data_IF_709668934206
#
_entry.id   IF_709668934206
#
_cell.length_a   1.000
_cell.length_b   1.000
_cell.length_c   1.000
_cell.angle_alpha   90.00
_cell.angle_beta   90.00
_cell.angle_gamma   90.00
#
_symmetry.space_group_name_H-M   'P 1'
#
loop_
_entity.id
_entity.type
_entity.pdbx_description
1 polymer ?
#
# COMPACT_ATOMS: atom_id res chain seq x y z
N UNK A 1 7.30 -2.72 -32.38
CA UNK A 1 5.87 -2.23 -32.02
C UNK A 1 5.05 -2.27 -30.62
N UNK A 2 4.33 -2.02 -30.43
CA UNK A 2 3.79 -2.46 -28.88
C UNK A 2 1.89 -2.49 -29.58
N UNK A 3 1.10 -3.36 -28.94
CA UNK A 3 -0.43 -3.19 -29.37
C UNK A 3 -1.02 -3.68 -28.28
N UNK A 4 -2.20 -3.41 -27.51
CA UNK A 4 -3.04 -3.40 -26.67
C UNK A 4 -4.66 -3.59 -26.75
N UNK A 5 -5.13 -5.43 -27.02
CA UNK A 5 -6.71 -5.51 -27.14
C UNK A 5 -7.06 -5.88 -26.56
N UNK A 6 -8.31 -5.97 -26.38
CA UNK A 6 -9.36 -5.89 -25.20
C UNK A 6 -9.96 -7.10 -25.93
N UNK A 7 -11.01 -8.39 -25.15
CA UNK A 7 -11.26 -9.39 -25.23
C UNK A 7 -12.51 -9.28 -25.05
N UNK A 8 -13.74 -9.66 -26.10
CA UNK A 8 -15.03 -9.34 -25.67
C UNK A 8 -15.59 -10.39 -24.77
N UNK A 9 -15.49 -11.26 -24.81
CA UNK A 9 -15.51 -12.81 -23.78
C UNK A 9 -15.20 -12.55 -22.49
N UNK A 10 -14.64 -11.92 -22.09
CA UNK A 10 -14.29 -11.35 -20.81
C UNK A 10 -15.56 -11.66 -19.47
N UNK A 11 -14.75 -12.77 -18.74
CA UNK A 11 -16.15 -12.99 -17.49
C UNK A 11 -15.71 -12.48 -16.08
N UNK A 12 -16.78 -12.38 -15.63
CA UNK A 12 -16.41 -11.84 -13.86
C UNK A 12 -15.41 -12.92 -13.39
N UNK A 13 -14.42 -12.30 -12.30
CA UNK A 13 -13.58 -13.04 -11.74
C UNK A 13 -14.11 -13.50 -10.36
N UNK A 14 -14.35 -14.17 -9.76
CA UNK A 14 -15.20 -14.28 -8.07
C UNK A 14 -13.79 -14.69 -7.46
N UNK A 15 -13.79 -13.90 -5.77
CA UNK A 15 -12.94 -13.76 -5.09
C UNK A 15 -13.48 -14.30 -4.07
N UNK A 16 -13.25 -15.33 -2.84
CA UNK A 16 -13.34 -15.95 -2.15
C UNK A 16 -12.47 -15.46 -0.87
N UNK A 17 -12.76 -14.75 0.12
CA UNK A 17 -12.10 -14.46 1.61
C UNK A 17 -12.55 -14.73 3.16
N UNK A 18 -12.06 -15.36 3.34
CA UNK A 18 -11.20 -15.38 5.07
C UNK A 18 -10.45 -14.36 5.84
N UNK A 19 -10.89 -13.71 6.77
CA UNK A 19 -10.19 -13.30 7.79
C UNK A 19 -10.63 -13.88 9.16
N UNK A 20 -9.48 -13.98 9.61
CA UNK A 20 -9.45 -13.99 11.69
C UNK A 20 -8.33 -12.87 12.09
N UNK A 21 -9.12 -11.87 12.43
CA UNK A 21 -8.05 -11.39 13.13
C UNK A 21 -8.36 -11.23 15.39
N UNK A 22 -7.39 -11.01 15.66
CA UNK A 22 -7.49 -10.43 16.69
C UNK A 22 -6.61 -8.96 17.25
N UNK A 23 -7.17 -8.14 18.56
CA UNK A 23 -6.52 -7.07 18.71
C UNK A 23 -6.30 -6.96 20.42
N UNK A 24 -5.16 -6.68 20.67
CA UNK A 24 -4.65 -7.30 22.04
C UNK A 24 -4.48 -5.53 22.57
N UNK A 25 -4.94 -5.03 23.76
CA UNK A 25 -5.20 -4.00 24.33
C UNK A 25 -5.04 -2.48 23.02
N UNK A 26 -5.83 -2.51 22.38
CA UNK A 26 -5.63 -1.79 21.19
C UNK A 26 -3.98 -1.31 20.30
N UNK A 27 -3.34 -1.84 20.91
CA UNK A 27 -1.80 -2.05 20.27
C UNK A 27 -1.10 -2.71 19.25
N UNK A 28 -1.80 -3.99 19.54
CA UNK A 28 -1.12 -4.70 18.52
C UNK A 28 -2.34 -5.77 18.24
N UNK A 29 -2.48 -5.68 16.90
CA UNK A 29 -3.50 -6.50 15.49
C UNK A 29 -2.52 -7.56 14.80
N UNK A 30 -2.94 -8.68 14.96
CA UNK A 30 -3.14 -9.54 14.33
C UNK A 30 -4.11 -10.07 13.11
N UNK A 31 -3.65 -10.59 12.02
CA UNK A 31 -4.74 -11.17 11.39
C UNK A 31 -4.15 -12.31 10.39
N UNK A 32 -4.89 -13.44 10.37
CA UNK A 32 -4.66 -14.47 9.05
C UNK A 32 -6.20 -14.48 8.33
N UNK A 33 -5.59 -14.42 7.24
CA UNK A 33 -6.24 -14.66 5.82
C UNK A 33 -5.86 -15.52 5.36
N UNK A 34 -7.03 -16.00 4.32
CA UNK A 34 -7.00 -16.95 3.06
C UNK A 34 -7.55 -16.45 1.61
N UNK A 35 -7.66 -16.13 0.65
CA UNK A 35 -7.80 -15.64 -0.58
C UNK A 35 -8.23 -16.56 -1.16
N UNK A 36 -9.33 -16.99 -2.30
CA UNK A 36 -9.09 -17.63 -3.50
C UNK A 36 -9.54 -16.62 -4.53
N UNK A 37 -9.07 -16.81 -5.38
CA UNK A 37 -9.61 -15.99 -7.01
C UNK A 37 -9.69 -17.07 -7.87
N UNK A 38 -10.83 -17.04 -8.56
CA UNK A 38 -11.05 -17.60 -10.18
C UNK A 38 -11.17 -17.51 -11.43
N UNK A 39 -11.37 -17.58 -11.85
CA UNK A 39 -11.43 -17.08 -13.25
C UNK A 39 -10.71 -15.56 -13.32
N UNK A 40 -9.75 -15.47 -12.91
CA UNK A 40 -9.24 -14.27 -12.69
C UNK A 40 -8.33 -13.74 -14.04
N UNK A 41 -9.09 -12.52 -14.88
CA UNK A 41 -8.53 -11.98 -15.57
C UNK A 41 -7.26 -11.43 -15.64
N UNK A 42 -6.57 -11.28 -16.53
CA UNK A 42 -5.23 -10.58 -16.60
C UNK A 42 -4.55 -10.24 -17.59
N UNK A 43 -3.39 -9.15 -17.59
CA UNK A 43 -3.06 -8.60 -19.40
C UNK A 43 -1.52 -10.40 -19.44
N UNK A 44 -2.37 -11.13 -20.38
CA UNK A 44 -1.38 -11.47 -21.34
C UNK A 44 0.43 -10.73 -21.88
N UNK A 45 1.06 -10.99 -21.59
CA UNK A 45 2.15 -10.43 -22.89
C UNK A 45 2.25 -11.63 -23.52
N UNK A 46 1.76 -11.57 -25.16
CA UNK A 46 2.61 -11.83 -26.51
C UNK A 46 4.05 -11.37 -26.82
N UNK A 47 4.71 -12.19 -27.12
CA UNK A 47 6.16 -11.64 -27.66
C UNK A 47 5.91 -12.78 -29.28
N UNK A 48 5.49 -12.43 -30.30
CA UNK A 48 6.62 -12.83 -31.49
C UNK A 48 7.83 -12.85 -31.59
N UNK A 49 8.32 -13.58 -31.98
CA UNK A 49 10.01 -13.43 -31.79
C UNK A 49 10.53 -13.44 -33.43
N UNK A 50 9.65 -13.59 -33.87
CA UNK A 50 9.93 -12.81 -35.76
C UNK A 50 10.02 -11.66 -35.76
N UNK A 51 8.85 -11.41 -35.29
CA UNK A 51 8.53 -9.41 -35.57
C UNK A 51 8.94 -8.52 -34.70
N UNK A 52 9.47 -9.02 -33.00
CA UNK A 52 9.65 -8.53 -32.23
C UNK A 52 8.90 -7.57 -31.95
N UNK A 53 7.28 -7.92 -32.56
CA UNK A 53 5.90 -7.58 -31.80
C UNK A 53 5.70 -7.78 -30.09
N UNK A 54 5.44 -6.86 -28.93
CA UNK A 54 4.92 -7.18 -28.56
C UNK A 54 3.44 -6.75 -28.23
N UNK A 55 2.31 -8.17 -27.66
CA UNK A 55 1.37 -7.77 -28.04
C UNK A 55 0.64 -7.98 -26.04
N UNK A 56 -0.76 -7.21 -25.20
CA UNK A 56 -0.62 -7.36 -24.62
C UNK A 56 -2.52 -7.62 -25.04
N UNK A 57 -2.72 -8.61 -24.31
CA UNK A 57 -4.21 -9.18 -24.20
C UNK A 57 -4.76 -9.52 -22.94
N UNK A 58 -6.22 -9.18 -22.18
CA UNK A 58 -6.77 -9.32 -21.28
C UNK A 58 -7.67 -10.08 -21.74
N UNK A 59 -7.37 -11.49 -20.79
CA UNK A 59 -7.97 -12.69 -20.99
C UNK A 59 -8.12 -13.42 -19.07
N UNK A 60 -9.53 -13.98 -19.01
CA UNK A 60 -9.25 -15.27 -17.73
C UNK A 60 -8.94 -16.18 -17.88
N UNK A 61 -7.73 -16.56 -17.36
CA UNK A 61 -6.93 -17.37 -17.33
C UNK A 61 -5.69 -17.99 -16.05
N UNK A 62 -6.69 -17.18 -14.95
CA UNK A 62 -5.60 -17.23 -13.70
C UNK A 62 -6.81 -18.00 -12.64
N UNK A 63 -6.22 -18.79 -11.88
CA UNK A 63 -6.91 -18.97 -10.53
C UNK A 63 -5.51 -18.72 -9.66
N UNK A 64 -6.11 -18.20 -8.37
CA UNK A 64 -4.76 -17.53 -7.38
C UNK A 64 -5.58 -18.39 -6.09
N UNK A 65 -4.43 -18.51 -5.12
CA UNK A 65 -4.67 -19.30 -4.04
C UNK A 65 -3.94 -18.08 -3.23
N UNK A 66 -4.09 -17.51 -1.81
CA UNK A 66 -3.09 -17.12 -1.09
C UNK A 66 -3.81 -16.87 0.55
N UNK A 67 -2.73 -17.11 1.06
CA UNK A 67 -2.55 -17.14 3.08
C UNK A 67 -1.85 -16.61 3.11
N UNK A 68 -1.41 -15.75 4.67
CA UNK A 68 -1.07 -14.94 5.62
C UNK A 68 -1.32 -14.53 6.83
N UNK A 69 -0.36 -14.11 7.56
CA UNK A 69 -0.58 -13.60 8.14
C UNK A 69 0.10 -11.81 8.45
N UNK A 70 -0.80 -11.16 8.84
CA UNK A 70 -0.59 -9.62 8.66
C UNK A 70 -0.30 -9.56 10.31
N UNK A 71 0.81 -8.22 10.80
CA UNK A 71 0.81 -7.79 11.84
C UNK A 71 0.82 -6.17 12.23
N UNK A 72 0.32 -5.54 12.61
CA UNK A 72 0.11 -4.08 13.49
C UNK A 72 0.96 -3.90 14.74
N UNK A 73 1.92 -3.49 15.27
CA UNK A 73 2.26 -2.79 16.35
C UNK A 73 2.07 -1.62 16.36
N UNK A 74 1.41 -0.71 17.96
CA UNK A 74 2.13 0.84 18.12
C UNK A 74 2.54 0.63 19.15
N UNK A 75 3.29 1.08 19.46
CA UNK A 75 4.06 1.83 20.33
C UNK A 75 4.44 2.81 21.15
N UNK A 76 4.26 3.69 22.19
CA UNK A 76 3.71 5.30 22.56
C UNK A 76 4.98 5.59 23.73
N UNK A 77 5.42 5.92 24.28
CA UNK A 77 6.32 6.83 25.34
C UNK A 77 6.08 8.21 25.41
N UNK A 78 6.39 9.05 25.77
CA UNK A 78 6.02 10.38 26.45
C UNK A 78 7.11 11.17 24.88
N UNK A 79 7.92 11.09 24.36
CA UNK A 79 9.40 11.32 23.43
C UNK A 79 8.82 10.45 21.91
N UNK A 80 8.14 9.35 21.69
CA UNK A 80 8.39 8.71 20.64
C UNK A 80 7.10 7.84 20.38
N UNK A 81 6.66 7.42 19.08
CA UNK A 81 5.43 7.14 18.94
C UNK A 81 6.12 5.99 17.57
N UNK A 82 5.77 5.29 17.59
CA UNK A 82 6.45 3.99 16.74
C UNK A 82 5.17 3.17 16.18
N UNK A 83 4.72 2.77 14.82
CA UNK A 83 3.92 2.29 14.43
C UNK A 83 4.38 1.57 13.76
N UNK A 84 4.61 0.00 13.53
CA UNK A 84 5.40 -1.12 13.11
C UNK A 84 4.43 -2.24 11.80
N UNK A 85 4.38 -2.30 11.03
CA UNK A 85 3.65 -2.93 10.56
C UNK A 85 4.47 -4.39 9.76
N UNK A 86 3.79 -5.26 9.70
CA UNK A 86 4.85 -6.84 8.92
C UNK A 86 3.57 -7.69 8.53
N UNK A 87 4.17 -8.25 7.18
CA UNK A 87 3.37 -9.26 6.99
C UNK A 87 3.91 -10.53 6.16
N UNK A 88 3.61 -11.47 6.53
CA UNK A 88 3.97 -12.76 5.40
C UNK A 88 3.14 -13.39 4.74
N UNK A 89 2.80 -13.61 3.32
CA UNK A 89 2.22 -14.28 2.99
C UNK A 89 2.70 -15.39 1.56
N UNK A 90 2.02 -16.38 1.49
CA UNK A 90 2.45 -17.37 0.56
C UNK A 90 0.49 -16.83 -0.75
N UNK A 91 1.50 -17.19 -1.87
CA UNK A 91 0.61 -17.56 -3.07
C UNK A 91 1.23 -18.18 -4.14
N UNK A 92 0.17 -18.72 -4.63
CA UNK A 92 0.33 -19.96 -5.45
C UNK A 92 -0.82 -18.81 -6.64
N UNK A 93 -0.55 -19.17 -8.20
CA UNK A 93 -1.10 -18.79 -9.29
C UNK A 93 -0.69 -20.09 -10.10
N UNK A 94 -1.56 -20.55 -10.74
CA UNK A 94 -2.01 -21.15 -11.86
C UNK A 94 -2.74 -21.03 -12.98
N UNK A 95 -2.18 -20.71 -14.22
CA UNK A 95 -2.27 -20.31 -15.70
C UNK A 95 -3.00 -21.35 -16.20
N UNK A 96 -3.61 -20.90 -17.49
CA UNK A 96 -3.91 -22.29 -18.61
C UNK A 96 -3.27 -21.26 -19.75
N UNK A 97 -2.93 -20.25 -19.84
CA UNK A 97 -2.36 -19.75 -20.79
C UNK A 97 -0.86 -20.30 -21.49
N UNK A 98 -1.34 -20.41 -22.24
CA UNK A 98 -0.09 -21.43 -23.06
C UNK A 98 1.05 -20.55 -23.05
N UNK A 99 1.43 -19.30 -22.93
CA UNK A 99 2.60 -18.89 -23.44
C UNK A 99 3.11 -17.98 -22.01
N UNK A 100 2.61 -18.16 -20.43
CA UNK A 100 2.72 -18.06 -19.51
C UNK A 100 3.42 -19.19 -19.04
N UNK A 101 4.25 -18.85 -17.65
CA UNK A 101 4.17 -20.28 -16.73
C UNK A 101 3.27 -20.71 -16.49
N UNK A 102 3.11 -21.98 -16.17
CA UNK A 102 1.90 -22.65 -16.09
C UNK A 102 1.42 -22.79 -14.80
N UNK A 103 2.27 -22.50 -13.52
CA UNK A 103 2.48 -22.04 -12.24
C UNK A 103 3.43 -20.99 -11.58
N UNK A 104 3.21 -20.31 -11.19
CA UNK A 104 4.28 -19.66 -10.40
C UNK A 104 3.73 -18.85 -8.78
N UNK A 105 4.49 -19.29 -7.95
CA UNK A 105 4.51 -19.27 -6.30
C UNK A 105 5.11 -19.35 -5.53
N UNK A 106 4.95 -18.51 -4.33
CA UNK A 106 6.46 -18.24 -3.16
C UNK A 106 6.22 -17.46 -2.37
N UNK A 107 6.70 -17.46 -1.50
CA UNK A 107 6.47 -16.35 -0.24
C UNK A 107 6.92 -15.32 0.04
N UNK A 108 6.38 -13.98 0.23
CA UNK A 108 6.12 -12.70 0.13
C UNK A 108 6.51 -12.12 1.59
N UNK A 109 6.98 -11.14 1.91
CA UNK A 109 7.55 -10.55 2.89
C UNK A 109 7.24 -8.90 2.66
N UNK A 110 6.48 -8.43 3.78
CA UNK A 110 6.30 -6.97 3.65
C UNK A 110 6.43 -6.15 5.17
N UNK A 111 7.38 -5.33 4.93
CA UNK A 111 7.18 -4.57 6.50
C UNK A 111 7.30 -2.96 6.09
N UNK A 112 6.66 -2.57 7.31
CA UNK A 112 7.04 -0.92 7.25
C UNK A 112 6.79 -0.32 8.97
N UNK A 113 7.82 0.66 8.78
CA UNK A 113 7.92 1.40 10.06
C UNK A 113 7.55 2.64 10.22
N UNK A 114 6.89 3.56 10.94
CA UNK A 114 6.61 4.48 11.06
C UNK A 114 7.18 5.37 12.49
N UNK A 115 8.05 6.19 12.31
CA UNK A 115 8.38 6.24 13.88
C UNK A 115 8.32 8.24 14.08
N UNK A 116 7.65 8.83 15.08
CA UNK A 116 7.30 10.06 15.39
C UNK A 116 8.31 10.62 16.72
N UNK A 117 8.97 11.40 16.43
CA UNK A 117 10.02 11.46 17.76
C UNK A 117 9.31 13.15 18.03
N UNK A 118 8.95 12.90 19.15
CA UNK A 118 8.85 14.69 19.79
C UNK A 118 10.10 15.47 20.58
N UNK A 119 10.95 15.98 19.60
CA UNK A 119 11.87 16.62 19.82
C UNK A 119 12.20 17.72 21.34
N UNK A 120 10.92 18.11 21.75
CA UNK A 120 10.92 18.43 22.71
C UNK A 120 9.21 18.42 23.69
N UNK A 121 9.39 19.09 24.83
CA UNK A 121 8.54 18.49 26.07
C UNK A 121 7.13 19.28 25.49
N UNK A 122 7.13 20.48 25.03
CA UNK A 122 5.53 20.47 23.99
C UNK A 122 5.32 20.10 22.95
N UNK A 123 6.07 19.11 22.62
CA UNK A 123 5.74 18.79 21.36
C UNK A 123 5.46 19.51 20.02
N UNK A 124 6.17 20.74 20.43
CA UNK A 124 6.01 21.32 19.40
C UNK A 124 7.00 21.33 18.27
N UNK A 125 8.14 20.47 18.60
CA UNK A 125 9.37 20.30 17.44
C UNK A 125 9.17 18.71 17.63
N UNK A 126 9.08 18.09 16.14
CA UNK A 126 8.34 16.79 15.79
C UNK A 126 9.26 16.47 14.87
N UNK A 127 10.11 15.52 14.63
CA UNK A 127 10.89 14.40 13.74
C UNK A 127 9.85 13.33 13.41
N UNK A 128 9.77 13.35 11.93
CA UNK A 128 9.33 11.60 11.47
C UNK A 128 10.39 10.71 10.88
N UNK A 129 10.06 9.51 10.86
CA UNK A 129 11.26 8.78 10.12
C UNK A 129 10.10 7.94 9.49
N UNK A 130 10.13 7.00 8.58
CA UNK A 130 9.47 6.24 7.90
C UNK A 130 10.45 5.39 7.23
N UNK A 131 9.88 4.20 6.96
CA UNK A 131 10.72 3.22 5.77
C UNK A 131 9.68 2.01 5.52
N UNK A 132 9.45 1.46 4.67
CA UNK A 132 9.09 0.14 3.84
C UNK A 132 10.21 -0.28 2.59
N UNK A 133 9.30 -1.98 3.32
CA UNK A 133 10.07 -2.63 2.65
C UNK A 133 9.31 -4.17 2.05
N UNK A 134 9.21 -4.30 1.10
CA UNK A 134 8.80 -5.78 0.20
C UNK A 134 9.64 -6.49 -0.39
N UNK A 135 9.74 -7.87 -0.18
CA UNK A 135 10.67 -8.94 -0.54
C UNK A 135 9.86 -9.28 -1.90
N UNK A 136 10.92 -10.07 -2.48
CA UNK A 136 10.52 -10.62 -4.01
C UNK A 136 9.12 -11.16 -3.57
N UNK A 137 7.54 -10.79 -4.37
CA UNK A 137 6.48 -11.28 -4.72
C UNK A 137 6.17 -11.69 -6.34
N UNK A 138 5.27 -12.69 -6.25
CA UNK A 138 4.31 -12.89 -7.56
C UNK A 138 3.42 -11.84 -7.29
N UNK A 139 2.78 -11.64 -8.46
CA UNK A 139 1.59 -10.74 -8.86
C UNK A 139 1.06 -11.37 -10.42
N UNK A 140 0.01 -12.42 -10.20
CA UNK A 140 -0.25 -13.47 -11.43
C UNK A 140 0.73 -13.60 -11.57
N UNK A 141 1.40 -13.71 -12.74
CA UNK A 141 2.75 -14.22 -13.78
C UNK A 141 3.93 -13.37 -14.05
N UNK A 142 3.90 -12.24 -13.15
CA UNK A 142 4.67 -11.42 -12.59
C UNK A 142 5.28 -11.53 -11.62
N UNK A 143 6.87 -11.60 -11.61
CA UNK A 143 7.77 -11.37 -10.48
C UNK A 143 8.43 -10.52 -10.23
N UNK A 144 7.52 -9.68 -9.04
CA UNK A 144 8.14 -8.23 -8.79
C UNK A 144 9.21 -8.65 -7.83
N UNK A 145 10.24 -7.38 -8.18
CA UNK A 145 11.71 -7.74 -7.61
C UNK A 145 11.44 -6.92 -6.28
N UNK A 146 12.54 -7.24 -4.97
CA UNK A 146 12.13 -6.48 -3.73
C UNK A 146 12.35 -4.63 -4.01
N UNK A 147 11.33 -4.19 -3.31
CA UNK A 147 11.11 -2.56 -2.86
C UNK A 147 11.60 -2.07 -2.06
N UNK A 148 11.91 -1.04 -1.81
CA UNK A 148 11.96 -0.28 -0.12
C UNK A 148 12.48 1.12 -0.25
N UNK A 149 11.86 1.65 0.77
CA UNK A 149 12.03 3.08 0.72
C UNK A 149 11.96 3.80 2.15
N UNK A 150 12.72 5.17 2.15
CA UNK A 150 13.39 5.69 3.48
C UNK A 150 12.71 7.10 3.26
N UNK A 151 12.11 7.61 4.06
CA UNK A 151 11.66 9.49 4.00
C UNK A 151 11.64 9.63 5.52
N UNK A 152 12.24 11.29 5.58
CA UNK A 152 11.99 12.04 6.61
C UNK A 152 11.28 13.16 6.73
N UNK A 153 11.50 13.93 7.87
CA UNK A 153 10.42 14.92 7.60
C UNK A 153 10.62 15.41 9.86
N UNK A 154 10.57 16.97 9.77
CA UNK A 154 10.70 17.71 10.20
C UNK A 154 9.76 18.84 10.50
N UNK A 155 8.32 18.95 11.84
CA UNK A 155 7.44 20.04 11.69
C UNK A 155 8.07 20.54 13.02
N UNK A 156 7.88 21.70 12.72
CA UNK A 156 7.75 22.79 13.79
C UNK A 156 6.68 23.67 13.90
N UNK A 157 5.92 24.24 15.20
CA UNK A 157 4.95 24.33 15.59
C UNK A 157 5.31 26.03 16.26
N UNK A 158 4.40 27.28 16.24
CA UNK A 158 4.95 28.35 16.46
C UNK A 158 3.48 28.85 16.69
N UNK A 159 3.82 29.83 17.98
CA UNK A 159 2.34 31.17 17.92
C UNK A 159 0.99 30.13 18.31
N UNK A 160 1.83 29.42 19.57
CA UNK A 160 0.60 28.54 20.37
C UNK A 160 -0.30 27.56 18.85
N UNK A 161 0.41 26.95 18.42
CA UNK A 161 0.08 25.85 17.25
C UNK A 161 -0.28 26.81 16.18
N UNK A 162 -0.66 27.79 16.45
CA UNK A 162 -1.34 28.74 14.67
C UNK A 162 -0.20 29.05 13.48
N UNK A 163 0.97 28.79 13.38
CA UNK A 163 1.95 28.59 12.52
C UNK A 163 2.79 27.50 12.50
N UNK A 164 2.85 26.38 11.41
CA UNK A 164 3.19 25.30 11.57
C UNK A 164 4.34 25.48 9.98
N UNK A 165 5.87 24.69 10.15
CA UNK A 165 6.49 25.11 9.48
C UNK A 165 7.25 23.23 9.24
N UNK A 166 6.55 23.40 8.12
CA UNK A 166 7.10 21.36 7.41
C UNK A 166 8.56 21.64 6.63
N UNK A 167 9.31 20.09 6.84
CA UNK A 167 10.07 20.53 5.57
C UNK A 167 9.94 18.47 5.79
N UNK A 168 9.89 18.19 4.29
CA UNK A 168 9.62 16.73 4.33
C UNK A 168 10.53 16.37 2.78
N UNK A 169 11.66 14.62 3.20
CA UNK A 169 12.25 14.55 2.48
C UNK A 169 11.71 12.80 2.28
N UNK A 170 11.18 12.86 1.07
CA UNK A 170 10.67 11.90 0.38
C UNK A 170 11.87 10.82 -0.39
N UNK A 171 11.87 9.52 -0.40
CA UNK A 171 12.81 8.61 -1.20
C UNK A 171 14.12 9.20 -0.85
N UNK A 172 14.41 9.73 0.47
CA UNK A 172 15.94 9.41 0.63
C UNK A 172 16.43 8.28 0.15
N UNK A 173 16.18 6.94 0.25
CA UNK A 173 16.38 5.74 -0.31
C UNK A 173 15.20 5.19 -1.02
N UNK A 174 15.73 4.30 -2.35
CA UNK A 174 14.56 4.41 -2.94
C UNK A 174 14.62 3.25 -3.97
N UNK A 175 14.10 2.01 -4.21
CA UNK A 175 14.60 0.76 -4.64
C UNK A 175 13.72 1.37 -6.20
N UNK A 176 14.35 0.83 -7.44
CA UNK A 176 13.56 0.88 -8.72
C UNK A 176 12.48 -0.23 -8.56
N UNK A 177 11.71 -0.12 -9.18
CA UNK A 177 10.70 -1.58 -9.25
C UNK A 177 10.83 -2.46 -10.45
N UNK A 178 11.45 -3.58 -10.42
CA UNK A 178 11.79 -4.25 -11.23
C UNK A 178 10.46 -5.42 -11.33
N UNK A 179 9.87 -5.74 -12.92
CA UNK A 179 9.34 -7.23 -12.64
C UNK A 179 9.43 -7.33 -13.97
N UNK A 180 9.58 -8.93 -14.07
CA UNK A 180 10.07 -10.08 -14.79
C UNK A 180 8.53 -10.99 -14.88
N UNK A 181 8.51 -11.29 -16.22
CA UNK A 181 7.77 -12.20 -16.39
C UNK A 181 8.44 -12.98 -17.74
N UNK A 182 7.81 -14.54 -18.40
CA UNK A 182 7.86 -15.42 -19.04
C UNK A 182 6.90 -15.29 -20.58
N UNK A 183 7.41 -15.10 -21.09
CA UNK A 183 6.15 -15.24 -22.40
C UNK A 183 7.19 -15.93 -23.56
N UNK A 184 6.57 -17.21 -23.80
CA UNK A 184 7.15 -18.12 -25.23
C UNK A 184 8.46 -18.62 -25.01
N UNK A 185 8.49 -18.88 -23.74
CA UNK A 185 9.45 -19.22 -23.02
C UNK A 185 10.84 -18.12 -23.25
N UNK A 186 10.52 -16.63 -23.65
CA UNK A 186 11.53 -15.15 -23.33
C UNK A 186 11.19 -14.54 -22.06
N UNK A 187 12.39 -14.46 -21.21
CA UNK A 187 12.39 -13.72 -20.16
C UNK A 187 11.71 -11.88 -20.60
N UNK A 188 11.17 -11.60 -19.99
CA UNK A 188 11.04 -10.30 -20.47
C UNK A 188 10.92 -9.28 -18.87
N UNK A 189 11.79 -8.14 -18.86
CA UNK A 189 12.17 -7.74 -17.84
C UNK A 189 11.36 -5.94 -17.90
N UNK A 190 10.87 -5.61 -16.89
CA UNK A 190 10.14 -3.84 -17.52
C UNK A 190 11.14 -3.44 -16.33
N UNK A 191 11.60 -2.60 -15.99
CA UNK A 191 12.39 -1.54 -14.99
C UNK A 191 12.07 0.24 -14.85
N UNK A 192 11.28 0.30 -13.75
CA UNK A 192 10.13 1.22 -13.85
C UNK A 192 11.28 2.38 -12.99
N UNK A 193 12.08 2.96 -13.37
CA UNK A 193 12.99 4.34 -12.83
C UNK A 193 12.17 5.08 -12.00
N UNK A 194 10.84 5.53 -11.75
CA UNK A 194 10.15 6.37 -11.31
C UNK A 194 10.29 6.95 -9.79
N UNK A 195 11.35 5.92 -9.40
CA UNK A 195 11.89 6.35 -7.95
C UNK A 195 12.73 7.79 -8.03
N UNK A 196 12.12 8.98 -7.43
CA UNK A 196 12.91 9.82 -7.69
C UNK A 196 13.04 10.80 -5.77
N UNK A 197 13.96 11.47 -5.41
CA UNK A 197 14.11 12.01 -3.98
C UNK A 197 13.37 13.20 -4.67
N UNK A 198 12.25 13.89 -3.25
CA UNK A 198 11.35 14.78 -3.26
C UNK A 198 11.31 15.58 -2.43
N UNK A 199 11.58 16.73 -2.19
CA UNK A 199 11.70 17.73 -1.02
C UNK A 199 10.45 18.85 -1.26
N UNK A 200 9.87 18.85 0.15
CA UNK A 200 8.24 19.93 0.27
C UNK A 200 8.60 20.23 1.14
N UNK A 201 8.78 21.45 1.18
CA UNK A 201 8.52 22.55 2.42
C UNK A 201 7.05 23.28 2.27
N UNK A 202 6.52 23.56 3.63
CA UNK A 202 5.55 23.47 3.72
C UNK A 202 5.33 24.54 4.70
N UNK A 203 4.46 25.99 4.92
CA UNK A 203 4.17 26.62 6.00
C UNK A 203 2.32 26.29 5.87
N UNK A 204 1.96 26.51 7.24
CA UNK A 204 0.46 26.83 7.74
C UNK A 204 0.40 27.93 8.95
N UNK A 205 -0.58 28.61 8.18
CA UNK A 205 -0.97 29.45 9.42
C UNK A 205 -2.67 29.52 9.34
N UNK A 206 -3.10 29.55 10.88
CA UNK A 206 -4.18 28.99 11.06
C UNK A 206 -4.84 30.36 11.49
N UNK A 207 -6.09 30.92 10.86
CA UNK A 207 -6.66 32.27 11.41
C UNK A 207 -7.87 31.88 11.78
N UNK A 208 -7.91 33.03 13.12
CA UNK A 208 -9.14 32.96 13.70
C UNK A 208 -9.08 32.41 15.01
N UNK A 209 -10.03 32.44 15.88
CA UNK A 209 -10.32 32.33 17.81
C UNK A 209 -10.90 30.70 17.16
N UNK A 210 -11.58 29.96 18.14
CA UNK A 210 -11.96 28.45 18.69
C UNK A 210 -13.41 29.35 18.65
N UNK A 211 -14.20 28.93 17.60
CA UNK A 211 -15.91 28.76 17.52
C UNK A 211 -16.45 28.06 18.26
N UNK A 212 -16.12 28.53 19.36
CA UNK A 212 -16.89 27.08 20.53
C UNK A 212 -18.54 27.52 19.98
N UNK A 213 -18.82 26.56 19.62
CA UNK A 213 -20.29 25.87 18.81
C UNK A 213 -20.99 26.52 19.96
N UNK A 214 -21.74 27.05 20.63
CA UNK A 214 -23.16 27.25 21.15
C UNK A 214 -23.36 25.98 20.94
N UNK A 215 -23.70 24.83 21.75
CA UNK A 215 -24.46 23.47 21.55
C UNK A 215 -26.03 24.07 21.15
N UNK A 216 -26.38 23.34 20.21
CA UNK A 216 -27.74 23.58 19.34
C UNK A 216 -28.69 23.61 20.56
N UNK A 217 -29.10 24.66 20.92
CA UNK A 217 -30.32 24.86 22.08
C UNK A 217 -31.21 23.97 21.69
N UNK A 218 -31.69 22.82 21.89
CA UNK A 218 -32.55 21.81 21.54
C UNK A 218 -34.04 22.53 21.91
N UNK A 219 -34.60 22.92 21.14
CA UNK A 219 -36.07 24.04 21.07
C UNK A 219 -37.44 23.56 21.58
N UNK A 220 -37.12 22.17 21.84
CA UNK A 220 -38.18 20.91 21.78
C UNK A 220 -38.56 20.98 23.02
N UNK A 221 -37.86 21.70 24.61
CA UNK A 221 -38.47 21.54 25.68
C UNK A 221 -39.78 22.62 25.50
N UNK A 222 -40.38 23.23 24.58
CA UNK A 222 -41.70 23.98 24.89
C UNK A 222 -42.55 22.94 24.68
N UNK A 223 -42.52 22.27 23.60
CA UNK A 223 -43.78 20.98 23.37
C UNK A 223 -44.05 19.98 24.20
N UNK A 224 -43.18 19.81 25.48
CA UNK A 224 -42.76 18.42 26.18
C UNK A 224 -44.12 19.36 27.38
N UNK A 225 -44.02 20.68 27.43
CA UNK A 225 -44.94 20.97 28.84
C UNK A 225 -46.62 21.71 28.19
N UNK A 226 -46.82 21.27 27.16
CA UNK A 226 -48.04 21.27 26.64
C UNK A 226 -49.19 19.83 26.40
N UNK A 227 -48.95 18.60 26.74
CA UNK A 227 -48.73 17.39 26.88
C UNK A 227 -49.24 17.37 28.55
#
# INVERSE_FOLDING_TARGET
YTYACGKEDLKPSYTYNAELGYTFKNNLNISAFYSYSDDVFFQVVGLDPETNVSSFLWDNFMETHSFGLNNSYTFRTKWMQAYAQHGVNYSRTTSSAASTSAEEKGWAYNASLRNTFFLNPKKTFIGTLSGWFTSRQYSGVYLIKPTYGVSAGLLYRMLDNKLSLSLNVNNILVSHSKLETVSNGVRMTTDNQFAFTGFRIGVSYTFGGDIRSKGQRNSNSDIQNRL
#
